data_IF_886570529209
#
_entry.id   IF_886570529209
#
_cell.length_a   1.000
_cell.length_b   1.000
_cell.length_c   1.000
_cell.angle_alpha   90.00
_cell.angle_beta   90.00
_cell.angle_gamma   90.00
#
_symmetry.space_group_name_H-M   'P 1'
#
loop_
_entity.id
_entity.type
_entity.pdbx_description
1 polymer ?
#
# COMPACT_ATOMS: atom_id res chain seq x y z
N UNK A 1 23.22 -3.05 5.62
CA UNK A 1 22.96 -2.39 4.37
C UNK A 1 23.47 -3.62 3.66
N UNK A 2 24.90 -4.05 3.73
CA UNK A 2 25.62 -5.20 3.29
C UNK A 2 25.32 -6.42 2.50
N UNK A 3 24.42 -6.55 3.37
CA UNK A 3 23.75 -8.51 3.12
C UNK A 3 22.43 -7.91 2.29
N UNK A 4 21.54 -7.19 2.57
CA UNK A 4 20.78 -6.44 0.90
C UNK A 4 21.21 -6.44 -0.17
N UNK A 5 22.13 -6.08 -0.53
CA UNK A 5 23.04 -5.68 -1.40
C UNK A 5 23.96 -7.18 -2.31
N UNK A 6 24.49 -7.97 -1.01
CA UNK A 6 25.22 -9.15 -2.07
C UNK A 6 23.48 -9.84 -2.32
N UNK A 7 22.37 -10.30 -1.75
CA UNK A 7 21.34 -10.89 -1.96
C UNK A 7 20.62 -10.29 -3.12
N UNK A 8 20.62 -8.68 -3.36
CA UNK A 8 20.34 -8.52 -4.77
C UNK A 8 20.96 -8.64 -5.59
N UNK A 9 22.28 -8.91 -5.42
CA UNK A 9 23.21 -9.19 -6.86
C UNK A 9 23.62 -10.56 -7.09
N UNK A 10 23.70 -11.43 -6.47
CA UNK A 10 22.80 -12.51 -6.17
C UNK A 10 21.70 -13.04 -7.14
N UNK A 11 20.37 -12.43 -6.92
CA UNK A 11 19.54 -12.85 -7.86
C UNK A 11 19.22 -12.27 -9.17
N UNK A 12 20.17 -11.00 -9.41
CA UNK A 12 20.33 -10.61 -10.70
C UNK A 12 21.52 -11.44 -11.43
N UNK A 13 22.18 -11.95 -10.79
CA UNK A 13 22.97 -12.81 -11.16
C UNK A 13 22.23 -14.03 -11.86
N UNK A 14 21.19 -14.80 -11.11
CA UNK A 14 20.75 -16.04 -11.52
C UNK A 14 19.52 -15.73 -12.01
N UNK A 15 18.93 -14.97 -12.47
CA UNK A 15 18.02 -14.35 -13.40
C UNK A 15 18.64 -14.16 -14.64
N UNK A 16 19.98 -13.52 -14.38
CA UNK A 16 20.49 -14.04 -16.36
C UNK A 16 20.76 -15.29 -16.22
N UNK A 17 20.98 -16.05 -15.88
CA UNK A 17 20.97 -17.69 -16.08
C UNK A 17 19.64 -18.05 -17.05
N UNK A 18 18.57 -17.51 -16.25
CA UNK A 18 17.65 -18.11 -16.91
C UNK A 18 17.43 -17.85 -18.59
N UNK A 19 16.46 -18.20 -19.09
CA UNK A 19 16.14 -18.29 -20.33
C UNK A 19 15.48 -17.16 -20.49
N UNK A 20 15.52 -16.09 -21.87
CA UNK A 20 14.73 -15.03 -21.99
C UNK A 20 13.40 -14.79 -21.81
N UNK A 21 12.74 -15.97 -22.16
CA UNK A 21 11.30 -16.34 -21.62
C UNK A 21 10.66 -16.29 -20.06
N UNK A 22 11.49 -17.17 -19.59
CA UNK A 22 11.65 -16.86 -18.35
C UNK A 22 11.93 -15.94 -17.21
N UNK A 23 13.08 -15.36 -17.86
CA UNK A 23 13.22 -14.09 -16.96
C UNK A 23 12.54 -12.91 -17.42
N UNK A 24 11.45 -12.92 -18.58
CA UNK A 24 10.43 -11.93 -18.67
C UNK A 24 9.50 -11.96 -17.89
N UNK A 25 9.11 -13.30 -17.50
CA UNK A 25 8.19 -13.52 -16.80
C UNK A 25 8.34 -13.45 -15.17
N UNK A 26 9.46 -13.62 -14.90
CA UNK A 26 9.97 -13.00 -13.22
C UNK A 26 9.70 -11.56 -13.13
N UNK A 27 10.30 -11.36 -14.11
CA UNK A 27 10.79 -9.34 -13.72
C UNK A 27 8.84 -9.08 -14.00
N UNK A 28 7.69 -9.77 -14.75
CA UNK A 28 6.50 -8.97 -14.62
C UNK A 28 5.82 -9.24 -13.50
N UNK A 29 6.37 -11.05 -12.79
CA UNK A 29 5.75 -11.21 -11.33
C UNK A 29 6.25 -10.20 -10.41
N UNK A 30 7.36 -9.66 -10.39
CA UNK A 30 8.66 -8.80 -9.53
C UNK A 30 7.82 -7.44 -9.84
N UNK A 31 7.24 -7.17 -11.19
CA UNK A 31 6.92 -5.70 -10.68
C UNK A 31 5.78 -5.76 -10.63
N UNK A 32 4.91 -6.60 -10.24
CA UNK A 32 3.62 -7.18 -10.10
C UNK A 32 3.75 -6.82 -8.74
N UNK A 33 4.62 -7.73 -7.90
CA UNK A 33 4.22 -8.06 -6.38
C UNK A 33 4.95 -6.40 -5.76
N UNK A 34 5.58 -5.90 -6.43
CA UNK A 34 6.37 -4.65 -6.11
C UNK A 34 5.47 -3.32 -6.37
N UNK A 35 4.14 -3.41 -7.14
CA UNK A 35 3.36 -2.49 -7.52
C UNK A 35 2.44 -2.41 -6.09
N UNK A 36 1.94 -3.87 -6.10
CA UNK A 36 0.87 -4.15 -4.83
C UNK A 36 1.66 -4.40 -3.35
N UNK A 37 2.13 -5.15 -3.29
CA UNK A 37 3.22 -5.08 -2.12
C UNK A 37 4.32 -4.66 -1.09
N UNK A 38 5.17 -3.43 -2.19
CA UNK A 38 6.21 -2.76 -1.85
C UNK A 38 6.01 -1.94 -0.67
N UNK A 39 4.63 -1.07 -0.65
CA UNK A 39 4.34 -0.06 0.70
C UNK A 39 4.46 -0.78 1.67
N UNK A 40 4.11 -2.24 2.42
CA UNK A 40 4.15 -3.11 3.15
C UNK A 40 5.24 -4.29 3.70
N UNK A 41 6.27 -4.10 2.43
CA UNK A 41 7.58 -4.78 2.57
C UNK A 41 7.87 -5.24 3.49
N UNK A 42 7.78 -3.88 4.64
CA UNK A 42 8.76 -4.14 5.84
C UNK A 42 7.53 -4.51 7.02
N UNK A 43 6.80 -4.28 6.61
CA UNK A 43 5.87 -4.77 7.69
C UNK A 43 5.62 -6.31 8.33
N UNK A 44 5.93 -6.02 9.11
CA UNK A 44 6.27 -7.78 10.19
C UNK A 44 4.96 -7.94 11.11
N UNK A 45 4.48 -6.96 11.85
CA UNK A 45 2.81 -6.70 12.18
C UNK A 45 1.67 -6.05 11.98
N UNK A 46 0.87 -6.76 12.10
CA UNK A 46 -0.85 -6.02 12.00
C UNK A 46 -0.43 -3.94 12.12
N UNK A 47 -0.70 -3.07 11.41
CA UNK A 47 -0.34 -2.17 11.74
C UNK A 47 -1.46 -1.83 12.76
N UNK A 48 -1.44 -0.60 14.39
CA UNK A 48 -1.91 -0.71 14.97
C UNK A 48 -3.08 0.57 14.77
N UNK A 49 -2.87 1.29 13.60
CA UNK A 49 -3.55 2.40 13.29
C UNK A 49 -3.69 2.20 11.49
N UNK A 50 -4.45 2.46 10.74
CA UNK A 50 -4.80 2.53 9.14
C UNK A 50 -5.09 4.16 8.74
N UNK A 51 -4.69 4.95 8.03
CA UNK A 51 -4.99 5.84 7.31
C UNK A 51 -5.56 5.84 6.03
N UNK A 52 -6.78 6.24 5.34
CA UNK A 52 -7.38 5.96 4.50
C UNK A 52 -7.97 7.10 3.48
N UNK A 53 -7.84 7.26 2.44
CA UNK A 53 -7.69 7.88 1.79
C UNK A 53 -9.32 7.69 0.90
N UNK A 54 -10.16 8.60 0.44
CA UNK A 54 -11.35 8.28 -0.54
C UNK A 54 -11.61 6.87 -0.13
N UNK A 55 -12.92 6.64 0.63
CA UNK A 55 -13.33 5.77 1.09
C UNK A 55 -14.78 4.66 0.40
N UNK A 56 -14.78 5.85 -0.70
CA UNK A 56 -15.54 5.10 -2.24
C UNK A 56 -14.42 4.09 -2.76
N UNK A 57 -13.76 4.57 -3.66
CA UNK A 57 -12.43 3.80 -3.71
C UNK A 57 -11.80 2.68 -3.03
N UNK A 58 -12.15 2.60 -1.72
CA UNK A 58 -10.95 1.90 -0.46
C UNK A 58 -12.23 0.93 0.56
N UNK A 59 -13.41 0.81 0.10
CA UNK A 59 -14.46 0.04 0.97
C UNK A 59 -13.97 -0.84 1.38
N UNK A 60 -13.43 -1.72 1.16
CA UNK A 60 -12.84 -2.97 1.35
C UNK A 60 -11.17 -2.93 2.40
N UNK A 61 -10.73 -2.47 2.29
CA UNK A 61 -9.69 -1.40 2.99
C UNK A 61 -10.74 -1.47 4.77
N UNK A 62 -11.21 -0.60 4.65
CA UNK A 62 -12.31 -0.09 5.73
C UNK A 62 -12.77 -1.10 6.29
N UNK A 63 -13.34 -2.03 5.18
CA UNK A 63 -14.31 -3.63 6.17
C UNK A 63 -12.98 -4.60 6.40
N UNK A 64 -12.02 -4.41 5.99
CA UNK A 64 -10.70 -5.33 6.97
C UNK A 64 -10.08 -4.75 7.10
N UNK A 65 -10.52 -3.45 7.97
CA UNK A 65 -9.77 -2.64 9.22
C UNK A 65 -10.50 -3.05 10.48
N UNK A 66 -12.32 -3.07 10.33
CA UNK A 66 -13.15 -3.11 11.31
C UNK A 66 -13.22 -4.54 11.15
N UNK A 67 -13.29 -5.64 10.32
CA UNK A 67 -13.08 -6.85 10.68
C UNK A 67 -11.56 -7.24 11.73
N UNK A 68 -10.78 -6.67 11.38
CA UNK A 68 -9.71 -6.88 12.24
C UNK A 68 -9.44 -6.49 13.72
N UNK A 69 -10.09 -5.31 13.57
CA UNK A 69 -10.71 -4.30 14.74
C UNK A 69 -9.56 -3.24 15.09
N UNK A 70 -9.06 -2.95 13.64
CA UNK A 70 -7.93 -2.00 13.78
C UNK A 70 -8.75 -0.45 13.21
N UNK A 71 -8.05 0.18 13.93
CA UNK A 71 -8.80 1.60 14.33
C UNK A 71 -8.34 2.34 12.87
N UNK A 72 -8.96 3.32 12.15
CA UNK A 72 -9.03 3.82 10.95
C UNK A 72 -9.09 5.91 11.39
N UNK A 73 -8.19 6.24 10.60
CA UNK A 73 -8.93 7.81 10.13
C UNK A 73 -8.96 8.21 9.00
N UNK A 74 -9.70 8.21 8.58
CA UNK A 74 -10.26 7.86 7.10
C UNK A 74 -10.53 10.03 6.61
N UNK A 75 -9.80 10.39 5.24
CA UNK A 75 -10.17 11.73 4.87
C UNK A 75 -11.46 11.52 4.31
N UNK A 76 -12.97 12.35 4.50
CA UNK A 76 -14.29 12.89 4.19
C UNK A 76 -14.22 13.69 3.67
N UNK A 77 -15.16 13.30 2.71
CA UNK A 77 -15.48 14.75 2.04
C UNK A 77 -17.16 14.61 1.15
N UNK A 78 -17.94 15.19 0.90
CA UNK A 78 -19.32 15.81 1.02
C UNK A 78 -20.22 14.00 0.89
N UNK A 79 -19.47 13.07 -0.15
CA UNK A 79 -20.04 12.04 -0.60
C UNK A 79 -19.59 10.30 -0.04
N UNK A 80 -19.15 10.47 1.22
CA UNK A 80 -18.20 9.56 2.36
C UNK A 80 -19.63 9.49 3.20
N UNK A 81 -19.62 8.43 4.12
CA UNK A 81 -20.32 7.99 5.00
C UNK A 81 -19.22 8.23 6.73
N UNK A 82 -19.31 8.94 7.03
CA UNK A 82 -18.65 9.58 8.59
C UNK A 82 -18.57 8.28 9.59
N UNK A 83 -19.69 7.58 9.66
CA UNK A 83 -19.82 6.52 10.59
C UNK A 83 -19.11 5.54 10.83
N UNK A 84 -18.62 5.46 8.87
CA UNK A 84 -17.87 3.84 9.03
C UNK A 84 -16.20 4.16 9.40
N UNK A 85 -15.70 5.11 9.91
CA UNK A 85 -14.63 5.00 10.18
C UNK A 85 -14.43 5.41 11.92
N UNK A 86 -13.37 5.32 12.29
CA UNK A 86 -13.11 5.92 13.67
C UNK A 86 -13.23 7.32 14.10
N UNK A 87 -12.03 8.04 13.14
CA UNK A 87 -11.57 9.35 13.20
C UNK A 87 -11.67 9.87 11.82
N UNK A 88 -12.99 10.63 11.58
CA UNK A 88 -13.31 11.24 10.34
C UNK A 88 -12.75 12.63 10.13
N UNK A 89 -11.80 12.75 9.25
CA UNK A 89 -11.36 14.13 8.77
C UNK A 89 -12.41 14.61 7.92
N UNK A 90 -12.78 15.87 7.83
CA UNK A 90 -13.43 16.61 6.93
C UNK A 90 -12.24 17.19 5.80
N UNK A 91 -12.30 16.95 4.61
CA UNK A 91 -11.59 16.97 3.73
C UNK A 91 -11.93 16.81 2.56
N UNK A 92 -11.43 17.92 1.23
CA UNK A 92 -11.30 17.35 -0.10
C UNK A 92 -10.39 16.28 -0.58
N UNK A 93 -10.85 14.83 -0.66
CA UNK A 93 -10.21 13.78 -1.36
C UNK A 93 -9.73 13.89 -3.01
N UNK A 94 -9.94 14.51 -3.88
CA UNK A 94 -10.22 14.99 -4.94
C UNK A 94 -8.97 15.52 -5.39
N UNK A 95 -8.35 16.60 -4.29
CA UNK A 95 -7.04 17.28 -4.60
C UNK A 95 -5.97 16.83 -4.42
N UNK A 96 -5.32 16.31 -5.21
CA UNK A 96 -3.90 16.27 -5.05
C UNK A 96 -3.46 17.10 -3.96
N UNK A 97 -3.64 18.09 -4.01
CA UNK A 97 -2.97 19.42 -3.05
C UNK A 97 -3.24 19.35 -1.43
N UNK A 98 -4.91 19.25 -1.42
CA UNK A 98 -5.24 18.71 -0.26
C UNK A 98 -5.06 17.25 0.43
N UNK A 99 -5.00 16.70 0.41
CA UNK A 99 -4.17 15.61 0.76
C UNK A 99 -2.81 15.33 1.24
N UNK A 100 -2.15 16.29 0.25
CA UNK A 100 -0.64 17.09 0.69
C UNK A 100 -0.51 17.34 1.75
N UNK A 101 -2.04 18.74 2.25
CA UNK A 101 -1.40 19.12 3.32
C UNK A 101 -1.93 18.82 4.38
N UNK A 102 -2.49 17.60 4.37
CA UNK A 102 -2.88 17.04 5.35
C UNK A 102 -2.19 15.81 6.10
N UNK A 103 -1.44 15.43 5.07
CA UNK A 103 -0.66 14.25 5.14
C UNK A 103 0.93 15.08 5.20
N UNK A 104 1.57 15.77 4.62
CA UNK A 104 2.59 16.05 4.72
C UNK A 104 3.05 17.51 5.18
#
# INVERSE_FOLDING_TARGET
MKESYHKKKHLLRTINRLPKKEAANLKRQLDHLQKYLGGIKYMTSLPDIVIIIDQQKEFTAIQECITLGIPTICLVDTDCDPDMTDIPIPANDDARASIRWILN
#
